data_IF_576932262519
#
_entry.id   IF_576932262519
#
_cell.length_a   1.000
_cell.length_b   1.000
_cell.length_c   1.000
_cell.angle_alpha   90.00
_cell.angle_beta   90.00
_cell.angle_gamma   90.00
#
_symmetry.space_group_name_H-M   'P 1'
#
loop_
_entity.id
_entity.type
_entity.pdbx_description
1 polymer ?
#
# COMPACT_ATOMS: atom_id res chain seq x y z
N UNK A 1 23.44 -0.71 -31.84
CA UNK A 1 22.72 -0.30 -31.07
C UNK A 1 23.42 -0.41 -29.28
N UNK A 2 23.91 0.61 -28.71
CA UNK A 2 24.59 0.74 -27.34
C UNK A 2 22.96 0.59 -26.78
N UNK A 3 22.40 -0.53 -25.75
CA UNK A 3 21.73 -0.50 -24.87
C UNK A 3 21.72 0.38 -23.97
N UNK A 4 20.66 2.04 -23.94
CA UNK A 4 20.92 2.98 -22.64
C UNK A 4 19.89 2.57 -21.79
N UNK A 5 19.26 1.36 -21.83
CA UNK A 5 18.46 0.84 -20.69
C UNK A 5 19.55 -0.47 -19.95
N UNK A 6 19.62 0.33 -18.38
CA UNK A 6 20.19 -0.70 -17.41
C UNK A 6 19.53 -1.58 -16.82
N UNK A 7 19.05 -2.71 -17.00
CA UNK A 7 18.23 -3.62 -16.45
C UNK A 7 18.29 -3.86 -14.89
N UNK A 8 17.54 -3.62 -14.21
CA UNK A 8 17.14 -3.72 -12.68
C UNK A 8 17.95 -5.02 -12.34
N UNK A 9 18.67 -4.97 -11.68
CA UNK A 9 19.25 -5.82 -10.82
C UNK A 9 18.51 -5.76 -9.17
N UNK A 10 17.99 -7.19 -8.60
CA UNK A 10 17.02 -7.92 -8.03
C UNK A 10 17.79 -7.25 -6.49
N UNK A 11 17.16 -6.26 -5.87
CA UNK A 11 17.74 -6.12 -4.49
C UNK A 11 16.98 -6.81 -3.39
N UNK A 12 17.78 -7.43 -2.51
CA UNK A 12 17.66 -8.54 -1.31
C UNK A 12 17.76 -7.59 0.23
N UNK A 13 17.09 -6.94 0.44
CA UNK A 13 17.01 -6.00 1.11
C UNK A 13 17.19 -6.37 2.58
N UNK A 14 18.30 -6.52 3.56
CA UNK A 14 18.53 -7.15 4.49
C UNK A 14 17.18 -6.40 5.78
N UNK A 15 17.18 -7.54 6.51
CA UNK A 15 16.25 -7.05 7.89
C UNK A 15 17.19 -6.42 8.52
N UNK A 16 16.42 -5.29 9.34
CA UNK A 16 17.04 -4.42 10.45
C UNK A 16 16.41 -4.41 11.64
N UNK A 17 16.77 -5.07 12.72
CA UNK A 17 15.87 -4.78 14.21
C UNK A 17 16.93 -3.80 14.51
N UNK A 18 15.51 -3.02 15.59
CA UNK A 18 15.78 -2.17 16.21
C UNK A 18 14.08 -0.55 16.55
N UNK A 19 14.61 0.46 17.23
CA UNK A 19 13.00 0.70 17.68
C UNK A 19 12.41 1.57 16.66
N UNK A 20 13.54 1.94 15.49
CA UNK A 20 12.73 2.61 14.62
C UNK A 20 12.20 1.62 13.11
N UNK A 21 12.32 0.31 13.49
CA UNK A 21 12.22 -0.73 12.76
C UNK A 21 10.86 -1.14 13.12
N UNK A 22 10.45 -1.34 14.73
CA UNK A 22 9.23 -1.11 15.46
C UNK A 22 8.15 -0.49 15.17
N UNK A 23 8.98 0.86 15.54
CA UNK A 23 7.74 2.20 15.04
C UNK A 23 7.25 1.91 13.43
N UNK A 24 8.01 1.81 12.71
CA UNK A 24 7.39 1.18 11.29
C UNK A 24 6.39 0.09 11.15
N UNK A 25 6.83 -0.64 11.68
CA UNK A 25 6.09 -1.71 12.07
C UNK A 25 4.31 -1.59 12.42
N UNK A 26 4.76 -0.73 13.73
CA UNK A 26 3.79 -0.23 14.39
C UNK A 26 2.78 0.01 13.67
N UNK A 27 3.39 0.97 12.58
CA UNK A 27 2.82 2.12 11.42
C UNK A 27 1.54 1.55 10.42
N UNK A 28 2.65 0.48 9.85
CA UNK A 28 2.32 -0.85 8.92
C UNK A 28 0.62 -1.39 10.16
N UNK A 29 0.80 -1.78 11.12
CA UNK A 29 -0.54 -2.49 11.67
C UNK A 29 -1.62 -1.23 11.94
N UNK A 30 -1.70 -0.08 12.35
CA UNK A 30 -2.14 0.56 12.72
C UNK A 30 -2.92 1.24 11.14
N UNK A 31 -1.81 1.87 9.56
CA UNK A 31 -2.72 1.74 8.68
C UNK A 31 -3.28 0.78 8.10
N UNK A 32 -3.09 -0.38 8.51
CA UNK A 32 -3.86 -1.58 7.80
C UNK A 32 -5.10 -2.20 8.46
N UNK A 33 -4.86 -1.92 10.01
CA UNK A 33 -6.58 -1.74 10.51
C UNK A 33 -7.43 -0.57 10.42
N UNK A 34 -6.78 0.15 10.48
CA UNK A 34 -8.04 1.33 9.99
C UNK A 34 -8.40 0.85 8.29
N UNK A 35 -7.57 0.72 7.16
CA UNK A 35 -7.50 0.58 6.44
C UNK A 35 -8.94 -0.45 5.79
N UNK A 36 -8.68 -1.83 6.35
CA UNK A 36 -9.07 -2.67 6.99
C UNK A 36 -10.49 -2.80 7.50
N UNK A 37 -10.31 -2.21 8.38
CA UNK A 37 -11.35 -2.29 9.24
C UNK A 37 -12.16 -1.05 9.54
N UNK A 38 -12.01 0.09 9.08
CA UNK A 38 -13.26 1.23 8.85
C UNK A 38 -13.85 0.79 7.84
N UNK A 39 -14.42 -0.39 6.63
CA UNK A 39 -15.42 -0.21 6.45
C UNK A 39 -16.50 -1.08 6.36
N UNK A 40 -15.91 -1.96 7.71
CA UNK A 40 -16.80 -2.67 8.28
C UNK A 40 -17.43 -2.86 9.55
N UNK A 41 -17.08 -1.22 9.99
CA UNK A 41 -17.63 -0.28 11.22
C UNK A 41 -18.67 0.02 10.49
N UNK A 42 -20.22 -0.17 11.46
CA UNK A 42 -21.63 0.48 11.00
C UNK A 42 -21.67 1.44 12.37
N UNK A 43 -21.93 2.77 11.74
CA UNK A 43 -22.50 4.28 12.60
C UNK A 43 -23.98 4.25 12.45
N UNK A 44 -24.68 4.38 13.09
CA UNK A 44 -26.24 4.52 13.10
C UNK A 44 -27.15 3.56 12.07
N UNK A 45 -26.59 2.16 11.60
CA UNK A 45 -27.43 1.56 10.64
C UNK A 45 -26.84 1.78 9.59
N UNK A 46 -25.65 2.35 8.94
CA UNK A 46 -24.84 2.17 8.14
C UNK A 46 -23.73 2.17 8.20
N UNK A 47 -22.71 1.82 6.95
CA UNK A 47 -21.71 2.03 6.99
C UNK A 47 -20.98 2.96 7.35
N UNK A 48 -19.72 2.97 8.18
CA UNK A 48 -19.41 4.11 8.65
C UNK A 48 -18.24 5.03 7.61
N UNK A 49 -17.96 4.34 6.58
CA UNK A 49 -17.26 5.16 5.82
C UNK A 49 -17.68 4.43 4.13
N UNK A 50 -18.73 5.36 3.46
CA UNK A 50 -19.25 4.87 2.32
C UNK A 50 -18.74 6.06 1.48
N UNK A 51 -18.44 5.66 0.25
CA UNK A 51 -18.47 6.57 -0.83
C UNK A 51 -19.52 6.02 -1.83
N UNK A 52 -20.50 6.44 -1.88
CA UNK A 52 -21.32 6.15 -2.79
C UNK A 52 -21.58 6.84 -3.95
N UNK A 53 -20.84 6.88 -4.85
CA UNK A 53 -21.29 6.98 -6.59
C UNK A 53 -22.22 6.96 -7.14
N UNK A 54 -23.22 5.98 -6.56
CA UNK A 54 -24.42 6.18 -7.64
C UNK A 54 -25.52 7.21 -7.31
N UNK A 55 -25.45 7.70 -5.15
CA UNK A 55 -26.11 8.26 -4.20
C UNK A 55 -25.67 9.57 -4.78
N UNK A 56 -24.23 9.77 -5.23
CA UNK A 56 -23.10 10.89 -5.11
C UNK A 56 -22.83 11.68 -3.64
N UNK A 57 -23.31 10.41 -2.92
CA UNK A 57 -22.80 11.04 -1.34
C UNK A 57 -22.10 10.18 -0.40
N UNK A 58 -21.15 11.11 0.13
CA UNK A 58 -19.83 10.61 0.76
C UNK A 58 -20.00 10.85 2.10
N UNK A 59 -20.14 9.26 2.71
CA UNK A 59 -20.68 9.29 4.41
C UNK A 59 -19.69 8.75 4.91
N UNK A 60 -19.26 9.58 6.02
CA UNK A 60 -18.22 9.75 6.69
C UNK A 60 -18.54 9.92 8.32
N UNK A 61 -19.27 8.72 8.61
CA UNK A 61 -19.17 8.45 10.31
C UNK A 61 -20.69 9.25 10.41
N UNK A 62 -20.88 10.22 10.89
CA UNK A 62 -21.94 11.25 11.24
C UNK A 62 -21.98 12.16 10.24
N UNK A 63 -21.01 12.37 9.09
CA UNK A 63 -21.09 13.91 8.41
C UNK A 63 -21.42 12.82 6.56
N UNK A 64 -22.55 13.73 6.08
CA UNK A 64 -23.17 13.35 4.87
C UNK A 64 -22.89 15.04 3.73
N UNK A 65 -21.95 13.99 2.99
CA UNK A 65 -21.23 15.25 1.99
C UNK A 65 -22.21 14.88 0.65
N UNK A 66 -22.82 16.25 0.15
CA UNK A 66 -23.27 16.24 -0.70
C UNK A 66 -22.69 17.00 -1.82
N UNK A 67 -22.75 16.88 -3.12
CA UNK A 67 -22.12 17.46 -4.33
C UNK A 67 -21.72 18.74 -4.41
N UNK A 68 -22.75 19.45 -3.28
CA UNK A 68 -22.77 21.23 -3.23
C UNK A 68 -21.67 21.39 -2.13
N UNK A 69 -21.68 20.42 -1.53
CA UNK A 69 -20.67 20.43 -0.19
C UNK A 69 -18.83 19.87 -0.54
N UNK A 70 -18.94 19.68 -1.38
CA UNK A 70 -17.40 19.21 -2.38
C UNK A 70 -16.78 20.78 -1.97
N UNK A 71 -16.70 21.62 -1.54
CA UNK A 71 -16.04 22.74 -1.36
C UNK A 71 -15.40 22.42 0.07
N UNK A 72 -15.47 21.58 1.32
CA UNK A 72 -15.49 21.24 2.75
C UNK A 72 -14.69 20.23 2.10
N UNK A 73 -14.54 19.27 1.36
CA UNK A 73 -14.18 18.24 0.76
C UNK A 73 -12.48 18.31 0.18
N UNK A 74 -12.67 19.87 -0.70
CA UNK A 74 -11.57 20.45 -1.62
C UNK A 74 -10.51 21.37 0.10
N UNK A 75 -11.40 21.73 0.52
CA UNK A 75 -10.49 22.25 1.97
C UNK A 75 -10.05 21.64 2.75
N UNK A 76 -10.38 20.05 3.15
CA UNK A 76 -9.37 19.62 3.87
C UNK A 76 -8.22 18.76 3.22
N UNK A 77 -8.80 18.20 1.94
CA UNK A 77 -7.65 18.02 0.67
C UNK A 77 -6.44 18.86 0.82
N UNK A 78 -6.79 20.60 0.77
CA UNK A 78 -5.74 21.12 0.69
C UNK A 78 -4.85 21.11 1.49
N UNK A 79 -5.81 21.73 3.26
CA UNK A 79 -5.01 21.37 4.63
C UNK A 79 -4.45 20.03 4.63
N UNK A 80 -4.50 18.89 4.27
CA UNK A 80 -3.79 17.64 4.07
C UNK A 80 -2.65 17.51 3.45
N UNK A 81 -3.09 17.93 2.12
CA UNK A 81 -1.42 18.42 1.51
C UNK A 81 -0.25 19.11 1.68
N UNK A 82 -0.84 20.53 2.29
CA UNK A 82 -0.22 21.52 3.44
C UNK A 82 0.50 20.88 4.81
N UNK A 83 -0.20 20.55 5.10
CA UNK A 83 0.23 19.48 6.10
C UNK A 83 1.33 18.26 5.96
N UNK A 84 1.30 17.36 4.68
CA UNK A 84 1.84 16.56 4.36
C UNK A 84 3.09 17.25 3.75
N UNK A 85 3.69 18.88 3.05
CA UNK A 85 4.06 19.36 2.78
C UNK A 85 4.98 20.12 3.89
N UNK A 86 4.61 20.62 5.26
CA UNK A 86 4.80 20.89 6.13
C UNK A 86 5.75 19.95 6.85
N UNK A 87 4.73 18.67 6.97
CA UNK A 87 6.01 17.55 7.67
C UNK A 87 7.22 17.25 6.97
N UNK A 88 6.89 17.57 5.63
CA UNK A 88 8.40 17.21 4.85
C UNK A 88 9.66 17.72 4.64
N UNK A 89 8.97 19.40 5.17
CA UNK A 89 10.06 20.22 5.36
C UNK A 89 10.62 20.41 7.13
N UNK A 90 9.78 19.59 7.88
CA UNK A 90 10.38 19.46 9.41
C UNK A 90 10.97 18.36 9.42
N UNK A 91 10.64 16.78 9.04
CA UNK A 91 11.55 15.87 9.50
C UNK A 91 11.55 14.91 8.11
N UNK A 92 11.64 15.86 6.49
CA UNK A 92 12.28 14.98 5.54
C UNK A 92 11.16 13.75 5.36
N UNK A 93 11.70 12.57 4.85
CA UNK A 93 11.63 11.61 4.18
C UNK A 93 10.87 10.53 5.57
N UNK A 94 10.07 11.26 6.35
CA UNK A 94 9.36 10.36 7.68
C UNK A 94 8.15 9.64 7.21
N UNK A 95 7.14 10.33 6.84
CA UNK A 95 6.09 10.01 5.53
C UNK A 95 6.80 8.91 5.14
N UNK A 96 7.18 8.94 3.99
CA UNK A 96 7.56 8.39 2.54
C UNK A 96 8.22 6.70 3.19
N UNK A 97 8.97 7.07 4.36
CA UNK A 97 9.51 6.02 5.35
C UNK A 97 8.73 4.63 6.39
N UNK A 98 7.70 5.40 6.50
CA UNK A 98 6.67 4.95 7.75
C UNK A 98 5.36 4.79 7.38
N UNK A 99 4.80 5.64 6.51
CA UNK A 99 3.02 5.40 6.32
C UNK A 99 2.65 5.84 4.82
N UNK A 100 3.88 6.23 3.67
CA UNK A 100 3.49 6.00 2.69
C UNK A 100 2.81 4.52 1.73
N UNK A 101 1.77 4.56 1.57
CA UNK A 101 0.69 3.37 0.90
C UNK A 101 2.10 2.11 0.30
N UNK A 102 2.82 2.69 -0.72
CA UNK A 102 4.08 2.11 -1.37
C UNK A 102 4.91 0.96 -0.42
N UNK A 103 5.17 1.99 0.61
CA UNK A 103 6.38 1.61 1.55
C UNK A 103 5.51 0.49 2.50
N UNK A 104 4.39 1.04 2.87
CA UNK A 104 3.85 -0.35 3.40
C UNK A 104 3.52 -1.47 3.03
N UNK A 105 2.69 -1.65 1.96
CA UNK A 105 2.73 -2.75 0.81
C UNK A 105 3.88 -3.56 0.34
N UNK A 106 4.96 -2.66 0.07
CA UNK A 106 6.58 -3.42 -0.01
C UNK A 106 6.22 -3.86 0.88
N UNK A 107 6.57 -3.40 2.03
CA UNK A 107 7.32 -4.00 3.34
C UNK A 107 6.55 -5.51 3.62
N UNK A 108 5.40 -4.99 3.48
CA UNK A 108 4.51 -6.49 3.44
C UNK A 108 4.80 -7.37 3.24
N UNK A 109 4.91 -7.20 1.52
CA UNK A 109 5.13 -7.97 0.77
C UNK A 109 6.58 -8.87 1.08
N UNK A 110 7.59 -8.24 1.51
CA UNK A 110 8.60 -8.66 1.51
C UNK A 110 8.80 -9.32 3.18
N UNK A 111 8.13 -9.19 4.06
CA UNK A 111 8.04 -9.69 5.08
C UNK A 111 7.23 -11.58 4.88
N UNK A 112 5.84 -10.93 3.88
CA UNK A 112 6.01 -12.73 3.15
C UNK A 112 6.85 -13.52 2.94
N UNK A 113 7.78 -12.72 1.98
CA UNK A 113 9.19 -12.87 1.02
C UNK A 113 10.09 -13.87 2.36
N UNK A 114 10.17 -13.01 3.17
CA UNK A 114 11.13 -13.35 4.32
C UNK A 114 10.58 -14.32 4.70
N UNK A 115 9.30 -14.65 5.39
CA UNK A 115 8.35 -15.80 6.13
C UNK A 115 8.64 -17.22 5.07
N UNK A 116 8.32 -17.14 3.88
CA UNK A 116 8.34 -18.16 2.81
C UNK A 116 9.95 -19.02 2.32
N UNK A 117 10.91 -17.67 2.02
CA UNK A 117 12.27 -18.33 1.51
C UNK A 117 13.04 -18.05 2.14
N UNK A 118 13.14 -17.68 3.83
CA UNK A 118 13.72 -16.97 4.63
C UNK A 118 14.77 -16.05 4.06
N UNK A 119 15.78 -15.50 5.26
CA UNK A 119 16.56 -14.49 4.67
C UNK A 119 17.12 -13.99 3.90
N UNK A 120 18.06 -13.10 3.83
CA UNK A 120 18.66 -12.61 2.94
C UNK A 120 19.51 -13.34 1.93
N UNK A 121 20.42 -14.00 2.09
CA UNK A 121 21.21 -15.25 2.34
C UNK A 121 20.63 -17.03 1.72
N UNK A 122 19.69 -16.84 2.66
CA UNK A 122 18.52 -18.00 1.85
C UNK A 122 18.04 -18.05 0.72
N UNK A 123 17.40 -16.30 0.25
CA UNK A 123 16.92 -16.15 -1.45
C UNK A 123 17.86 -16.21 -2.09
N UNK A 124 19.16 -15.44 -2.11
CA UNK A 124 19.49 -15.35 -2.82
C UNK A 124 20.24 -16.77 -3.37
N UNK A 125 20.77 -17.74 -2.31
CA UNK A 125 21.44 -19.01 -2.56
C UNK A 125 19.87 -19.82 -3.44
N UNK A 126 18.51 -19.51 -2.88
CA UNK A 126 17.63 -20.10 -3.26
C UNK A 126 17.13 -19.93 -5.43
N UNK A 127 17.47 -18.21 -5.34
CA UNK A 127 17.68 -18.09 -6.68
C UNK A 127 18.73 -18.26 -7.60
N UNK A 128 19.65 -18.78 -6.88
CA UNK A 128 20.88 -19.15 -7.74
C UNK A 128 21.15 -20.62 -7.81
N UNK A 129 20.22 -21.43 -7.06
CA UNK A 129 20.30 -23.17 -7.30
C UNK A 129 19.27 -23.12 -8.60
N UNK A 130 19.66 -24.65 -8.48
CA UNK A 130 18.71 -25.24 -9.83
C UNK A 130 17.53 -25.24 -9.77
N UNK A 131 16.75 -25.71 -10.44
CA UNK A 131 15.21 -25.80 -10.55
C UNK A 131 14.94 -27.29 -9.67
N UNK A 132 14.48 -27.39 -8.94
CA UNK A 132 13.79 -28.24 -7.98
C UNK A 132 12.67 -27.86 -7.10
N UNK A 133 11.97 -28.97 -7.32
CA UNK A 133 10.60 -29.36 -6.88
C UNK A 133 10.35 -28.33 -5.07
N UNK A 134 11.34 -28.33 -4.50
CA UNK A 134 11.45 -27.48 -3.48
C UNK A 134 11.08 -26.24 -3.77
N UNK A 135 11.95 -25.73 -4.49
CA UNK A 135 11.86 -24.38 -4.90
C UNK A 135 10.82 -23.80 -5.51
N UNK A 136 10.22 -24.65 -6.79
CA UNK A 136 8.93 -24.15 -7.14
C UNK A 136 8.27 -24.29 -6.17
N UNK A 137 7.79 -25.31 -5.17
CA UNK A 137 6.67 -25.07 -3.97
C UNK A 137 7.10 -23.39 -3.18
N UNK A 138 8.13 -23.10 -2.86
CA UNK A 138 8.56 -21.83 -1.91
C UNK A 138 8.58 -20.93 -3.10
N UNK A 139 8.60 -21.14 -4.13
CA UNK A 139 8.20 -19.40 -4.81
C UNK A 139 6.38 -19.73 -5.25
N UNK A 140 6.28 -20.61 -5.87
CA UNK A 140 4.71 -20.72 -6.05
C UNK A 140 4.02 -20.11 -4.50
N UNK A 141 3.93 -20.51 -3.44
CA UNK A 141 3.55 -20.47 -2.03
C UNK A 141 3.62 -18.90 -1.78
N UNK A 142 5.12 -17.91 -2.21
CA UNK A 142 4.99 -16.55 -2.22
C UNK A 142 4.49 -16.00 -2.81
N UNK A 143 3.95 -16.39 -4.61
CA UNK A 143 3.23 -16.01 -5.16
C UNK A 143 1.49 -15.88 -5.02
N UNK A 144 1.22 -17.05 -4.58
CA UNK A 144 0.11 -17.42 -3.40
C UNK A 144 -0.64 -16.48 -2.80
N UNK A 145 0.45 -16.41 -1.50
CA UNK A 145 0.34 -15.27 -0.64
C UNK A 145 0.07 -13.67 -1.09
N UNK A 146 1.12 -13.43 -2.26
CA UNK A 146 1.16 -12.03 -2.27
C UNK A 146 -0.21 -11.65 -3.23
N UNK A 147 -0.91 -12.88 -3.85
CA UNK A 147 -2.05 -12.44 -4.73
C UNK A 147 -3.00 -12.89 -3.93
N UNK A 148 -3.16 -13.48 -2.60
CA UNK A 148 -3.95 -13.84 -1.82
C UNK A 148 -4.29 -12.20 -1.31
N UNK A 149 -3.33 -12.01 -0.67
CA UNK A 149 -3.37 -10.47 -0.07
C UNK A 149 -3.69 -9.22 -1.03
N UNK A 150 -2.89 -9.02 -1.76
CA UNK A 150 -3.67 -8.17 -2.85
C UNK A 150 -4.94 -7.56 -3.44
N UNK A 151 -5.81 -9.37 -3.78
CA UNK A 151 -6.78 -9.85 -4.27
C UNK A 151 -8.00 -8.94 -2.68
N UNK A 152 -7.47 -9.41 -1.45
CA UNK A 152 -8.27 -8.86 -0.29
C UNK A 152 -8.12 -7.45 -0.52
N UNK A 153 -6.90 -6.69 -0.81
CA UNK A 153 -6.52 -5.25 -0.34
C UNK A 153 -7.53 -4.82 -1.78
N UNK A 154 -7.88 -5.31 -2.93
CA UNK A 154 -8.58 -5.04 -3.86
C UNK A 154 -9.95 -5.08 -3.32
N UNK A 155 -10.60 -6.21 -2.55
CA UNK A 155 -11.82 -6.27 -1.96
C UNK A 155 -12.48 -5.20 -1.28
N UNK A 156 -10.96 -4.98 -0.14
CA UNK A 156 -11.24 -4.20 0.90
C UNK A 156 -11.65 -2.70 0.12
N UNK A 157 -10.54 -2.44 -1.17
CA UNK A 157 -10.97 -0.62 -1.48
C UNK A 157 -12.02 -0.54 -2.43
N UNK A 158 -12.90 -1.62 -3.22
CA UNK A 158 -13.94 -1.65 -3.70
C UNK A 158 -15.24 -1.53 -2.45
N UNK A 159 -14.88 -2.26 -1.11
CA UNK A 159 -15.48 -2.30 0.22
C UNK A 159 -15.92 -0.71 0.42
N UNK A 160 -15.12 0.61 0.14
CA UNK A 160 -15.10 1.95 0.19
C UNK A 160 -16.33 2.53 -0.63
N UNK A 161 -16.60 1.92 -1.90
CA UNK A 161 -17.67 2.25 -2.74
C UNK A 161 -18.85 1.87 -2.78
N UNK A 162 -18.78 0.47 -2.63
CA UNK A 162 -20.15 -0.28 -2.45
C UNK A 162 -20.29 -1.11 -1.32
N UNK A 163 -21.29 -1.52 -0.48
CA UNK A 163 -21.18 -1.61 1.05
C UNK A 163 -20.85 -2.59 1.56
N UNK A 164 -20.21 -2.97 2.02
CA UNK A 164 -19.08 -4.18 2.19
C UNK A 164 -19.57 -5.53 2.70
N UNK A 165 -20.50 -5.54 3.20
CA UNK A 165 -21.22 -6.66 3.58
C UNK A 165 -22.28 -6.99 2.31
N UNK A 166 -22.79 -6.24 1.72
CA UNK A 166 -23.12 -6.68 0.38
C UNK A 166 -22.11 -7.27 -0.76
N UNK A 167 -21.33 -6.71 -0.50
CA UNK A 167 -19.94 -7.21 -1.70
C UNK A 167 -19.53 -8.34 -1.23
N UNK A 168 -19.28 -9.08 -0.14
CA UNK A 168 -19.12 -9.75 0.55
C UNK A 168 -20.23 -11.18 0.13
N UNK A 169 -21.07 -10.65 0.60
CA UNK A 169 -22.32 -11.93 0.29
C UNK A 169 -22.56 -12.12 -1.14
N UNK A 170 -22.37 -11.25 -2.26
CA UNK A 170 -22.04 -11.19 -3.68
C UNK A 170 -21.34 -11.73 -4.22
N UNK A 171 -19.69 -11.42 -3.49
CA UNK A 171 -18.76 -12.84 -3.56
C UNK A 171 -18.74 -13.71 -3.23
N UNK A 172 -19.44 -14.39 -1.97
CA UNK A 172 -19.40 -15.32 -1.82
C UNK A 172 -20.89 -15.96 -2.32
N UNK A 173 -22.19 -15.98 -3.07
CA UNK A 173 -22.95 -16.12 -3.96
C UNK A 173 -22.29 -15.87 -4.96
N UNK A 174 -20.62 -16.19 -5.50
CA UNK A 174 -20.00 -15.38 -7.34
C UNK A 174 -21.06 -14.87 -7.87
N UNK A 175 -21.58 -13.69 -7.26
CA UNK A 175 -22.75 -13.29 -8.46
C UNK A 175 -22.34 -11.87 -8.52
N UNK A 176 -21.20 -11.24 -8.36
CA UNK A 176 -20.44 -10.12 -8.66
C UNK A 176 -20.27 -9.26 -9.64
N UNK A 177 -21.19 -8.35 -9.87
CA UNK A 177 -21.42 -7.70 -10.98
C UNK A 177 -20.02 -7.39 -11.93
N UNK A 178 -20.25 -7.08 -12.94
CA UNK A 178 -18.54 -6.31 -13.90
C UNK A 178 -17.83 -5.46 -13.20
N UNK A 179 -18.49 -4.41 -13.07
CA UNK A 179 -18.08 -2.99 -12.06
C UNK A 179 -17.18 -4.06 -10.82
N UNK A 180 -17.49 -4.54 -9.71
CA UNK A 180 -17.07 -4.70 -8.77
C UNK A 180 -15.88 -5.51 -8.97
N UNK A 181 -16.30 -6.62 -9.94
CA UNK A 181 -15.12 -7.77 -10.50
C UNK A 181 -13.97 -7.04 -10.64
N UNK A 182 -14.12 -6.26 -11.90
CA UNK A 182 -13.34 -5.31 -12.54
C UNK A 182 -12.09 -4.76 -11.26
N UNK A 183 -13.09 -4.10 -11.06
CA UNK A 183 -12.26 -3.23 -10.22
C UNK A 183 -11.58 -3.67 -8.75
N UNK A 184 -12.47 -5.09 -7.89
CA UNK A 184 -11.41 -5.84 -7.08
C UNK A 184 -10.20 -6.77 -8.29
N UNK A 185 -10.18 -7.15 -8.96
CA UNK A 185 -9.21 -7.89 -9.93
C UNK A 185 -8.17 -6.85 -10.46
N UNK A 186 -8.72 -5.35 -10.71
CA UNK A 186 -7.65 -4.69 -11.80
C UNK A 186 -7.01 -4.03 -9.90
N UNK A 187 -7.55 -3.27 -9.15
CA UNK A 187 -6.63 -3.07 -7.63
C UNK A 187 -5.80 -4.51 -6.72
N UNK A 188 -6.15 -5.34 -7.27
CA UNK A 188 -5.29 -6.58 -6.70
C UNK A 188 -4.26 -6.87 -7.96
N UNK A 189 -4.88 -6.87 -8.98
CA UNK A 189 -3.41 -7.10 -9.94
C UNK A 189 -2.11 -5.43 -9.67
N UNK A 190 -2.65 -4.12 -9.55
CA UNK A 190 -2.14 -3.19 -9.79
C UNK A 190 -1.32 -3.34 -8.27
N UNK A 191 -1.37 -3.64 -7.00
CA UNK A 191 -0.98 -4.10 -5.90
C UNK A 191 -0.29 -5.31 -5.85
N UNK A 192 -0.65 -6.01 -6.77
CA UNK A 192 0.56 -7.21 -6.72
C UNK A 192 1.58 -6.50 -7.59
N UNK A 193 1.26 -6.01 -8.51
CA UNK A 193 2.86 -5.08 -9.88
C UNK A 193 3.29 -4.02 -8.85
N UNK A 194 2.62 -3.40 -8.43
CA UNK A 194 3.31 -2.40 -7.79
C UNK A 194 4.55 -2.72 -5.80
N UNK A 195 3.75 -3.41 -5.24
CA UNK A 195 4.29 -3.96 -4.38
C UNK A 195 5.27 -5.36 -4.60
N UNK A 196 4.60 -5.91 -5.45
CA UNK A 196 5.61 -7.40 -5.93
C UNK A 196 7.29 -6.78 -6.81
N UNK A 197 7.12 -6.80 -8.14
CA UNK A 197 7.80 -6.46 -8.79
C UNK A 197 8.33 -4.80 -8.58
N UNK A 198 7.70 -3.92 -8.83
CA UNK A 198 8.05 -2.62 -9.38
C UNK A 198 8.80 -2.11 -8.02
N UNK A 199 8.00 -1.81 -7.09
CA UNK A 199 8.88 -1.52 -5.62
C UNK A 199 9.63 -0.30 -5.98
N UNK A 200 10.86 0.01 -5.30
CA UNK A 200 11.39 1.36 -5.47
C UNK A 200 11.24 2.01 -7.01
N UNK A 201 10.91 1.43 -8.00
CA UNK A 201 10.69 1.90 -8.63
C UNK A 201 9.51 2.61 -8.92
N UNK A 202 8.03 2.43 -8.38
CA UNK A 202 6.98 3.31 -8.37
C UNK A 202 7.80 4.53 -7.53
N UNK A 203 8.85 4.60 -6.79
CA UNK A 203 9.18 5.71 -5.50
C UNK A 203 10.78 6.43 -6.91
N UNK A 204 11.21 5.99 -7.70
CA UNK A 204 11.89 6.49 -8.36
C UNK A 204 11.48 7.41 -9.96
N UNK A 205 10.38 6.00 -10.25
CA UNK A 205 9.97 7.13 -11.79
C UNK A 205 7.82 7.07 -11.32
N UNK A 206 7.64 7.48 -10.75
CA UNK A 206 5.82 7.24 -10.72
C UNK A 206 5.60 7.96 -9.20
N UNK A 207 6.68 8.02 -8.38
CA UNK A 207 5.92 8.87 -7.40
C UNK A 207 6.15 10.30 -7.66
N UNK A 208 5.27 11.43 -8.26
CA UNK A 208 5.57 12.67 -8.06
C UNK A 208 5.83 13.25 -6.71
N UNK A 209 5.64 12.90 -5.60
CA UNK A 209 5.67 13.59 -4.32
C UNK A 209 7.40 12.95 -3.58
N UNK A 210 8.03 12.20 -4.34
CA UNK A 210 9.31 12.19 -4.29
C UNK A 210 10.47 12.77 -5.17
N UNK A 211 9.79 13.92 -6.26
CA UNK A 211 10.72 14.62 -6.48
C UNK A 211 10.40 16.01 -5.88
N UNK A 212 9.34 16.32 -5.56
CA UNK A 212 8.28 17.35 -4.65
C UNK A 212 9.54 17.50 -3.56
N UNK A 213 9.90 16.61 -2.88
CA UNK A 213 9.97 16.62 -1.98
C UNK A 213 11.70 16.75 -1.87
N UNK A 214 12.35 16.83 -2.66
CA UNK A 214 13.81 17.20 -3.23
C UNK A 214 13.97 18.55 -3.47
N UNK A 215 12.94 19.33 -3.69
CA UNK A 215 12.61 21.04 -3.92
C UNK A 215 11.90 21.32 -2.48
N UNK A 216 11.64 21.01 -1.45
CA UNK A 216 11.03 21.24 -0.13
C UNK A 216 11.97 21.12 0.93
N UNK A 217 13.25 20.38 0.54
CA UNK A 217 13.95 20.50 1.54
C UNK A 217 14.98 21.86 1.80
N UNK A 218 15.23 22.01 2.99
CA UNK A 218 16.22 23.10 3.54
C UNK A 218 17.50 22.45 4.20
N UNK A 219 18.37 23.56 5.14
CA UNK A 219 19.63 23.22 5.56
C UNK A 219 19.15 22.70 6.79
N UNK A 220 17.40 23.26 7.32
CA UNK A 220 17.13 22.62 8.61
C UNK A 220 16.11 21.71 8.84
N UNK A 221 15.86 21.15 7.90
CA UNK A 221 15.26 19.63 7.28
C UNK A 221 16.13 18.13 8.21
N UNK A 222 15.50 18.18 9.13
CA UNK A 222 15.83 16.55 9.51
C UNK A 222 15.59 15.42 8.79
N UNK A 223 17.05 14.85 8.60
CA UNK A 223 17.11 13.70 7.38
C UNK A 223 17.09 12.29 8.46
N UNK A 224 16.84 11.70 8.16
CA UNK A 224 16.68 9.81 8.81
C UNK A 224 17.72 9.01 8.04
N UNK A 225 18.97 9.32 8.68
CA UNK A 225 19.93 8.38 8.68
C UNK A 225 20.48 7.18 8.99
N UNK A 226 20.85 6.29 8.73
CA UNK A 226 21.58 4.99 9.26
C UNK A 226 22.69 5.88 10.13
N UNK A 227 22.89 5.19 11.55
CA UNK A 227 24.05 4.89 12.03
C UNK A 227 25.10 4.78 11.54
N UNK A 228 26.70 5.08 11.42
CA UNK A 228 27.38 4.90 11.35
C UNK A 228 27.80 3.23 12.19
N UNK A 229 27.26 3.08 13.48
CA UNK A 229 27.60 1.51 13.57
C UNK A 229 27.02 0.69 13.58
#
# INVERSE_FOLDING_TARGET
MVSLYASRQKIYPRSVAGIFSSWRWLTVWITQIVFYGLPWLEWNARQAVLFDLEARRFYIFGLVLYPQDFIYLTGLLVISALSLFLFTAVAGRLWCGFACPQTVYTEIFLWIEKKVEGDRSARMRLDQSSFSIRKFGKKWLKHALWIAFALWTGFTFVGYFTPIRDLAALSLAASLGPWQTFWIFFYGFATYGNAGFMREQVCKYMCPYARFQSAMFDKDTMIVTYDEK
#
